data_IF_181052477036
#
_entry.id   IF_181052477036
#
_cell.length_a   1.000
_cell.length_b   1.000
_cell.length_c   1.000
_cell.angle_alpha   90.00
_cell.angle_beta   90.00
_cell.angle_gamma   90.00
#
_symmetry.space_group_name_H-M   'P 1'
#
loop_
_entity.id
_entity.type
_entity.pdbx_description
1 polymer ?
#
# COMPACT_ATOMS: atom_id res chain seq x y z
N UNK A 1 -13.65 18.88 -5.90
CA UNK A 1 -13.49 18.21 -4.08
C UNK A 1 -13.12 16.65 -4.16
N UNK A 2 -12.50 16.36 -4.52
CA UNK A 2 -12.01 14.46 -4.30
C UNK A 2 -11.22 14.97 -3.29
N UNK A 3 -11.77 14.70 -2.14
CA UNK A 3 -11.15 13.92 -1.13
C UNK A 3 -10.78 12.47 -1.32
N UNK A 4 -9.38 12.27 -1.46
CA UNK A 4 -9.14 10.93 -1.48
C UNK A 4 -8.78 9.90 -0.16
N UNK A 5 -10.06 9.88 0.15
CA UNK A 5 -10.16 8.63 1.07
C UNK A 5 -10.06 7.55 0.99
N UNK A 6 -8.04 7.32 1.59
CA UNK A 6 -7.88 6.21 1.67
C UNK A 6 -8.77 4.81 2.39
N UNK A 7 -9.49 3.72 1.95
CA UNK A 7 -10.54 3.18 2.59
C UNK A 7 -9.61 2.27 3.84
N UNK A 8 -9.60 1.82 4.81
CA UNK A 8 -9.22 1.29 5.65
C UNK A 8 -9.16 -0.54 4.30
N UNK A 9 -10.25 -0.86 4.00
CA UNK A 9 -10.36 -2.28 3.08
C UNK A 9 -9.42 -2.39 2.03
N UNK A 10 -8.51 -1.30 1.47
CA UNK A 10 -7.96 -1.68 0.91
C UNK A 10 -5.97 -1.88 1.69
N UNK A 11 -6.18 -1.23 3.01
CA UNK A 11 -5.35 -1.16 3.20
C UNK A 11 -5.17 -2.80 3.97
N UNK A 12 -6.01 -3.00 4.35
CA UNK A 12 -6.34 -4.48 5.24
C UNK A 12 -6.19 -5.58 3.84
N UNK A 13 -6.55 -4.72 2.70
CA UNK A 13 -6.14 -6.16 1.23
C UNK A 13 -4.75 -5.81 1.27
N UNK A 14 -4.39 -5.07 1.13
CA UNK A 14 -2.52 -5.08 1.42
C UNK A 14 -1.89 -5.57 2.07
N UNK A 15 -2.33 -5.83 3.28
CA UNK A 15 -1.86 -6.71 3.79
C UNK A 15 -2.18 -7.71 4.14
N UNK A 16 -3.53 -8.28 4.08
CA UNK A 16 -3.57 -9.76 3.37
C UNK A 16 -2.93 -10.44 2.22
N UNK A 17 -3.19 -9.46 0.96
CA UNK A 17 -3.31 -9.59 -0.57
C UNK A 17 -2.05 -8.94 -1.42
N UNK A 18 -1.13 -8.52 -0.86
CA UNK A 18 -0.44 -7.65 -1.77
C UNK A 18 0.04 -7.99 -2.55
N UNK A 19 -0.05 -7.15 -3.70
CA UNK A 19 -0.17 -7.47 -5.27
C UNK A 19 1.95 -7.30 -5.40
N UNK A 20 2.38 -6.32 -4.17
CA UNK A 20 3.76 -6.63 -4.65
C UNK A 20 4.54 -6.35 -3.29
N UNK A 21 5.50 -7.21 -3.01
CA UNK A 21 6.09 -7.21 -1.54
C UNK A 21 7.65 -6.34 -1.60
N UNK A 22 8.26 -5.76 -1.21
CA UNK A 22 9.71 -5.39 -1.24
C UNK A 22 10.23 -5.00 0.16
N UNK A 23 10.84 -5.71 0.39
CA UNK A 23 11.78 -5.56 2.23
C UNK A 23 12.95 -4.56 1.59
N UNK A 24 12.88 -3.65 2.44
CA UNK A 24 14.43 -2.84 2.43
C UNK A 24 15.08 -2.99 3.55
N UNK A 25 16.37 -2.68 3.42
CA UNK A 25 17.58 -3.07 4.10
C UNK A 25 17.46 -2.17 5.58
N UNK A 26 16.57 -1.06 5.72
CA UNK A 26 16.12 -0.44 7.19
C UNK A 26 15.17 -1.23 7.48
N UNK A 27 14.90 -2.36 7.29
CA UNK A 27 13.73 -3.22 8.34
C UNK A 27 12.04 -2.50 7.31
N UNK A 28 11.92 -1.58 6.81
CA UNK A 28 10.63 -1.11 5.88
C UNK A 28 10.27 -2.25 4.86
N UNK A 29 8.94 -2.23 5.03
CA UNK A 29 8.47 -3.04 4.29
C UNK A 29 7.22 -2.71 3.49
N UNK A 30 7.89 -2.65 1.97
CA UNK A 30 6.73 -1.92 0.95
C UNK A 30 6.01 -2.84 0.52
N UNK A 31 4.37 -2.95 0.66
CA UNK A 31 3.87 -3.37 -0.42
C UNK A 31 2.75 -2.42 -1.18
N UNK A 32 2.90 -3.15 -2.22
CA UNK A 32 1.45 -2.37 -3.40
C UNK A 32 0.75 -3.60 -3.77
N UNK A 33 -0.89 -2.88 -3.65
CA UNK A 33 -1.64 -3.77 -3.93
C UNK A 33 -2.83 -2.79 -5.02
N UNK A 34 -3.08 -3.14 -6.22
CA UNK A 34 -3.74 -2.35 -6.93
C UNK A 34 -5.30 -2.67 -6.73
N UNK A 35 -5.71 -1.04 -6.37
CA UNK A 35 -7.32 -1.31 -5.74
C UNK A 35 -8.36 -1.00 -7.06
N UNK A 36 -8.80 -1.95 -7.82
CA UNK A 36 -9.58 -1.97 -9.16
C UNK A 36 -10.80 -0.68 -9.05
N UNK A 37 -11.25 -1.00 -7.51
CA UNK A 37 -12.21 0.70 -7.20
C UNK A 37 -11.80 2.20 -7.77
N UNK A 38 -10.66 1.96 -7.81
CA UNK A 38 -9.85 3.55 -7.86
C UNK A 38 -9.15 3.44 -9.08
N UNK A 39 -9.06 2.06 -9.74
CA UNK A 39 -8.07 1.87 -10.72
C UNK A 39 -6.29 2.42 -10.74
N UNK A 40 -5.86 2.47 -9.50
CA UNK A 40 -4.85 2.71 -9.28
C UNK A 40 -4.13 1.62 -7.74
N UNK A 41 -2.76 2.02 -7.99
CA UNK A 41 -1.79 1.04 -7.27
C UNK A 41 -2.14 2.28 -5.79
N UNK A 42 -2.41 1.09 -4.41
CA UNK A 42 -2.05 2.22 -3.26
C UNK A 42 -0.60 1.21 -3.01
N UNK A 43 0.35 2.13 -2.18
CA UNK A 43 1.51 1.89 -1.91
C UNK A 43 1.54 2.36 -0.06
N UNK A 44 1.62 0.91 0.72
CA UNK A 44 1.64 0.94 1.57
C UNK A 44 3.03 0.62 2.41
N UNK A 45 3.83 0.80 3.28
CA UNK A 45 4.89 1.26 3.99
C UNK A 45 4.97 0.90 5.32
N UNK A 46 4.96 -0.46 5.56
CA UNK A 46 4.70 -1.40 6.85
C UNK A 46 6.79 -0.78 7.38
N UNK A 47 6.60 -0.74 9.15
CA UNK A 47 7.33 -1.14 10.05
C UNK A 47 8.00 -2.61 9.83
N UNK A 48 9.67 -2.92 10.43
CA UNK A 48 10.01 -4.13 10.52
C UNK A 48 9.25 -4.65 11.28
N UNK A 49 8.01 -4.59 11.97
CA UNK A 49 7.30 -5.58 12.58
C UNK A 49 6.24 -6.09 11.88
N UNK A 50 6.22 -5.63 10.60
CA UNK A 50 5.17 -6.81 9.29
C UNK A 50 3.90 -5.99 9.66
N UNK A 51 3.08 -5.25 10.74
CA UNK A 51 1.83 -5.35 11.27
C UNK A 51 1.52 -3.67 11.20
N UNK A 52 2.76 -2.58 11.36
CA UNK A 52 2.76 -1.51 11.90
C UNK A 52 2.89 -1.09 10.71
N UNK A 53 1.55 0.15 9.80
CA UNK A 53 1.66 0.91 8.61
C UNK A 53 2.08 2.25 8.77
N UNK A 54 3.37 2.37 8.69
CA UNK A 54 4.10 3.55 8.54
C UNK A 54 3.62 4.98 7.98
N UNK A 55 2.99 4.28 6.61
CA UNK A 55 2.25 5.25 5.60
C UNK A 55 1.47 4.76 4.80
N UNK A 56 0.46 5.58 4.30
CA UNK A 56 -0.25 4.59 2.77
C UNK A 56 -0.50 5.64 2.13
N UNK A 57 -0.19 5.92 0.84
CA UNK A 57 -0.29 6.11 -0.24
C UNK A 57 -0.78 5.60 -1.59
N UNK A 58 -1.59 6.84 -2.67
CA UNK A 58 -1.99 5.80 -3.74
C UNK A 58 -0.33 6.34 -4.82
N UNK A 59 0.28 5.24 -5.30
CA UNK A 59 1.21 5.18 -6.33
C UNK A 59 0.35 5.33 -7.58
N UNK A 60 0.72 7.22 -8.38
CA UNK A 60 0.00 7.15 -9.67
C UNK A 60 1.26 7.04 -10.37
N UNK A 61 2.27 6.71 -10.30
CA UNK A 61 3.55 6.94 -11.55
C UNK A 61 3.87 5.31 -11.59
N UNK A 62 3.00 4.13 -10.27
CA UNK A 62 3.35 2.65 -10.91
C UNK A 62 2.71 2.42 -11.96
N UNK A 63 3.43 2.15 -13.12
CA UNK A 63 2.77 1.40 -14.12
C UNK A 63 3.64 0.13 -13.75
N UNK A 64 2.81 -0.89 -13.60
CA UNK A 64 3.38 -2.70 -13.84
C UNK A 64 3.62 -2.91 -15.98
#
# INVERSE_FOLDING_TARGET
MFCSCIKEEWIQSAIDNPLRTEVQKDDRIRKWIYVKKVDKYLRIVLLSDGVTVHNAFFDRNFQE
#
